data_IF_917638601282
#
_entry.id   IF_917638601282
#
_cell.length_a   1.000
_cell.length_b   1.000
_cell.length_c   1.000
_cell.angle_alpha   90.00
_cell.angle_beta   90.00
_cell.angle_gamma   90.00
#
_symmetry.space_group_name_H-M   'P 1'
#
loop_
_entity.id
_entity.type
_entity.pdbx_description
1 polymer ?
#
# COMPACT_ATOMS: atom_id res chain seq x y z
N UNK A 1 -9.85 -14.13 4.00
CA UNK A 1 -9.05 -13.98 4.70
C UNK A 1 -7.54 -13.18 4.36
N UNK A 2 -7.80 -11.97 5.10
CA UNK A 2 -6.48 -11.07 5.80
C UNK A 2 -5.11 -11.98 6.04
N UNK A 3 -4.16 -12.08 5.11
CA UNK A 3 -2.88 -12.45 5.41
C UNK A 3 -1.80 -11.45 5.92
N UNK A 4 -1.76 -11.22 6.61
CA UNK A 4 -0.44 -10.35 7.37
C UNK A 4 0.74 -10.39 6.80
N UNK A 5 1.11 -9.81 5.91
CA UNK A 5 2.41 -9.62 4.86
C UNK A 5 3.58 -9.46 5.97
N UNK A 6 5.25 -9.95 6.16
CA UNK A 6 5.93 -9.76 7.03
C UNK A 6 6.71 -8.22 6.14
N UNK A 7 6.40 -7.81 5.15
CA UNK A 7 6.76 -6.49 4.93
C UNK A 7 5.99 -5.23 5.50
N UNK A 8 5.01 -5.39 6.27
CA UNK A 8 3.79 -4.56 6.50
C UNK A 8 4.69 -3.64 7.41
N UNK A 9 5.71 -3.92 8.28
CA UNK A 9 5.85 -3.20 9.51
C UNK A 9 7.38 -2.39 8.72
N UNK A 10 8.00 -3.13 7.95
CA UNK A 10 8.71 -1.91 6.54
C UNK A 10 8.07 -0.99 6.06
N UNK A 11 6.98 -1.13 5.75
CA UNK A 11 6.43 -0.17 4.70
C UNK A 11 5.80 1.06 5.65
N UNK A 12 5.03 0.33 6.90
CA UNK A 12 4.61 1.29 7.80
C UNK A 12 6.06 2.67 8.64
N UNK A 13 6.74 1.50 9.17
CA UNK A 13 8.07 2.36 9.30
C UNK A 13 8.57 3.20 8.69
N UNK A 14 9.22 2.81 6.96
CA UNK A 14 9.57 3.73 6.16
C UNK A 14 8.25 5.28 6.04
N UNK A 15 7.17 4.87 6.17
CA UNK A 15 6.04 5.69 6.06
C UNK A 15 6.30 6.96 7.02
N UNK A 16 6.63 6.46 7.83
CA UNK A 16 7.08 7.70 9.32
C UNK A 16 8.22 8.29 8.77
N UNK A 17 9.01 7.92 7.91
CA UNK A 17 10.37 8.74 7.82
C UNK A 17 10.32 9.84 6.23
N UNK A 18 9.42 8.73 5.38
CA UNK A 18 9.73 9.27 3.93
C UNK A 18 8.61 10.01 3.42
N UNK A 19 8.08 11.08 3.26
CA UNK A 19 6.74 11.53 2.77
C UNK A 19 6.21 11.24 1.52
N UNK A 20 6.85 10.34 0.94
CA UNK A 20 6.49 9.22 -0.03
C UNK A 20 7.22 7.98 -0.15
N UNK A 21 5.88 6.88 -0.21
CA UNK A 21 6.83 5.20 0.02
C UNK A 21 5.70 4.74 -1.59
N UNK A 22 6.59 3.98 -2.14
CA UNK A 22 6.23 3.24 -3.35
C UNK A 22 6.06 1.79 -3.10
N UNK A 23 5.35 1.34 -3.26
CA UNK A 23 5.74 -0.72 -3.74
C UNK A 23 5.62 -0.94 -5.06
N UNK A 24 6.94 -1.76 -5.03
CA UNK A 24 6.80 -2.36 -6.45
C UNK A 24 6.81 -3.59 -6.27
N UNK A 25 6.74 -4.08 -7.45
CA UNK A 25 6.46 -5.79 -7.87
C UNK A 25 5.62 -6.21 -8.73
N UNK A 26 6.24 -7.70 -9.10
CA UNK A 26 5.39 -7.81 -10.47
C UNK A 26 3.73 -7.83 -10.68
N UNK A 27 2.98 -7.33 -11.80
CA UNK A 27 1.67 -7.82 -11.84
C UNK A 27 0.95 -8.80 -10.55
N UNK A 28 -0.18 -8.45 -9.99
CA UNK A 28 -1.28 -8.93 -9.22
C UNK A 28 -0.30 -9.71 -7.80
N UNK A 29 0.96 -9.19 -7.70
CA UNK A 29 1.65 -9.59 -6.11
C UNK A 29 0.37 -8.94 -5.16
N UNK A 30 -0.39 -8.53 -4.90
CA UNK A 30 -1.26 -7.96 -3.95
C UNK A 30 -0.79 -6.24 -3.80
N UNK A 31 0.30 -5.83 -4.15
CA UNK A 31 0.58 -4.43 -4.21
C UNK A 31 -0.85 -3.71 -3.47
N UNK A 32 -1.36 -3.40 -4.51
CA UNK A 32 -2.59 -2.29 -4.31
C UNK A 32 -3.42 -3.10 -2.55
N UNK A 33 -3.08 -4.44 -2.23
CA UNK A 33 -4.01 -5.04 -0.99
C UNK A 33 -3.01 -4.67 0.01
N UNK A 34 -1.76 -4.77 0.01
CA UNK A 34 -0.71 -4.24 0.81
C UNK A 34 -1.16 -2.72 1.28
N UNK A 35 -0.78 -2.08 0.36
CA UNK A 35 -1.50 -0.58 0.86
C UNK A 35 -2.36 -0.29 1.34
N UNK A 36 -3.39 -0.94 1.11
CA UNK A 36 -4.69 -0.44 1.70
C UNK A 36 -4.89 -1.21 3.11
N UNK A 37 -4.23 -2.41 3.23
CA UNK A 37 -3.99 -2.95 4.51
C UNK A 37 -3.25 -2.15 5.54
N UNK A 38 -2.13 -1.45 5.03
CA UNK A 38 -1.01 -0.79 6.01
C UNK A 38 -1.80 0.63 6.12
N UNK A 39 -2.63 1.08 5.64
CA UNK A 39 -3.28 2.63 5.40
C UNK A 39 -4.47 2.57 4.97
N UNK A 40 -5.07 1.96 6.16
CA UNK A 40 -6.74 1.82 6.07
C UNK A 40 -7.50 3.05 6.14
N UNK A 41 -7.02 4.41 6.85
CA UNK A 41 -7.54 5.43 7.41
C UNK A 41 -7.58 6.35 5.66
N UNK A 42 -6.59 5.90 5.12
CA UNK A 42 -6.04 6.86 3.62
C UNK A 42 -6.91 6.88 2.23
N UNK A 43 -7.38 7.68 1.71
CA UNK A 43 -8.07 7.43 0.32
C UNK A 43 -7.44 7.14 -0.52
N UNK A 44 -7.89 5.84 -1.62
CA UNK A 44 -7.28 5.20 -2.19
C UNK A 44 -7.60 5.82 -3.68
N UNK A 45 -6.46 6.23 -4.58
CA UNK A 45 -6.67 6.83 -5.89
C UNK A 45 -6.17 5.84 -6.57
N UNK A 46 -6.85 5.91 -7.60
CA UNK A 46 -6.68 4.97 -8.84
C UNK A 46 -6.52 5.88 -10.00
N UNK A 47 -5.20 5.78 -10.97
CA UNK A 47 -4.42 6.75 -11.93
C UNK A 47 -5.49 6.62 -12.68
N UNK A 48 -6.18 5.52 -12.72
CA UNK A 48 -6.45 4.68 -14.32
C UNK A 48 -8.42 5.37 -14.20
N UNK A 49 -8.54 5.68 -13.16
CA UNK A 49 -9.72 5.73 -13.26
C UNK A 49 -9.83 6.94 -11.78
N UNK A 50 -9.84 8.05 -12.41
CA UNK A 50 -9.40 9.49 -11.44
C UNK A 50 -10.79 9.70 -11.19
N UNK A 51 -12.08 9.26 -11.13
CA UNK A 51 -13.30 9.75 -10.32
C UNK A 51 -14.11 9.44 -9.20
N UNK A 52 -12.77 9.01 -7.80
CA UNK A 52 -12.97 8.20 -6.75
C UNK A 52 -13.97 6.85 -7.07
#
# INVERSE_FOLDING_TARGET
>A
MLITREITDTAISLSQTFRVLTITGPQQAGKTVLARMCFPAHKHYDMDSPQL
#
